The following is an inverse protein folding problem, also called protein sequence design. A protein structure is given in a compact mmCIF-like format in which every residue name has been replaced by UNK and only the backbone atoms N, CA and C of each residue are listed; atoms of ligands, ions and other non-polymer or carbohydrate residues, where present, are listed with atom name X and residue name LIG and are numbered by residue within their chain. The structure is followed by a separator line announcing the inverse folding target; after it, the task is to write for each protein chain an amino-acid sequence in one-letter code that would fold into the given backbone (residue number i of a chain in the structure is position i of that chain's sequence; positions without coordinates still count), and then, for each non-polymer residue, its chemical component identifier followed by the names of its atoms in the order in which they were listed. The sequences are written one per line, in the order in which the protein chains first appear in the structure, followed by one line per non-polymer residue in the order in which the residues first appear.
data_IF_553209623111
#
_entry.id   IF_553209623111
#
_cell.length_a   1.000
_cell.length_b   1.000
_cell.length_c   1.000
_cell.angle_alpha   90.00
_cell.angle_beta   90.00
_cell.angle_gamma   90.00
#
_symmetry.space_group_name_H-M   'P 1'
#
loop_
_entity.id
_entity.type
_entity.pdbx_description
1 polymer ?
#
# COMPACT_ATOMS: atom_id res chain seq x y z
N UNK A 1 20.84 -9.83 15.59
CA UNK A 1 21.83 -9.11 16.93
C UNK A 1 20.81 -7.65 16.14
N UNK A 2 20.06 -6.85 17.18
CA UNK A 2 19.85 -5.44 16.95
C UNK A 2 20.73 -4.71 17.21
N UNK A 3 20.71 -3.98 16.65
CA UNK A 3 21.58 -3.01 17.11
C UNK A 3 21.00 -1.79 16.43
N UNK A 4 20.85 -0.54 17.97
CA UNK A 4 19.64 0.35 18.21
C UNK A 4 20.30 1.61 18.48
N UNK A 5 20.30 2.45 17.45
CA UNK A 5 20.92 4.16 17.79
C UNK A 5 19.78 4.97 17.87
N UNK A 6 20.11 5.77 18.76
CA UNK A 6 19.36 6.50 19.33
C UNK A 6 19.74 7.79 18.91
N UNK A 7 18.27 9.03 18.68
CA UNK A 7 18.45 10.38 18.28
C UNK A 7 17.48 10.87 18.49
N UNK A 8 17.89 12.27 19.01
CA UNK A 8 16.95 12.92 20.27
C UNK A 8 15.33 12.08 20.83
N UNK A 9 15.82 11.09 21.36
CA UNK A 9 15.08 10.14 21.63
C UNK A 9 14.12 9.44 21.16
N UNK A 10 14.70 9.16 19.87
CA UNK A 10 13.95 8.53 18.42
C UNK A 10 14.91 7.33 18.43
N UNK A 11 14.48 6.00 18.26
CA UNK A 11 15.25 4.60 18.46
C UNK A 11 15.23 4.68 17.02
N UNK A 12 16.37 4.11 16.19
CA UNK A 12 16.61 3.97 14.84
C UNK A 12 17.44 2.16 15.23
N UNK A 13 16.51 1.07 14.59
CA UNK A 13 16.88 -0.35 14.28
C UNK A 13 17.82 -0.16 13.13
N UNK A 14 19.28 -0.70 13.28
CA UNK A 14 19.90 -0.18 12.05
C UNK A 14 19.82 -1.87 11.30
N UNK A 15 19.01 -2.84 11.52
CA UNK A 15 18.88 -4.04 11.03
C UNK A 15 17.85 -3.72 10.01
N UNK A 16 17.23 -2.30 9.96
CA UNK A 16 15.86 -2.13 9.06
C UNK A 16 16.46 -1.29 8.12
N UNK A 17 15.96 -1.49 7.04
CA UNK A 17 15.86 -0.55 5.70
C UNK A 17 14.82 0.62 6.26
N UNK A 18 15.48 2.22 6.05
CA UNK A 18 14.62 2.95 6.43
C UNK A 18 14.28 3.65 4.89
N UNK A 19 12.82 4.22 4.31
CA UNK A 19 12.62 5.21 3.37
C UNK A 19 12.88 7.14 3.81
N UNK A 20 13.88 7.43 3.14
CA UNK A 20 13.23 9.04 3.55
C UNK A 20 11.74 9.72 2.61
N UNK A 21 11.69 11.05 3.00
CA UNK A 21 10.18 11.35 1.99
C UNK A 21 10.31 10.98 0.98
N UNK A 22 11.19 11.27 0.34
CA UNK A 22 10.93 11.21 -1.46
C UNK A 22 10.79 9.86 -1.49
N UNK A 23 10.83 8.29 -0.70
CA UNK A 23 11.07 7.23 -0.95
C UNK A 23 12.47 6.78 -1.29
N UNK A 24 13.38 7.26 -1.02
CA UNK A 24 14.77 6.56 -1.43
C UNK A 24 15.26 5.97 -0.27
N UNK A 25 15.54 4.41 -0.26
CA UNK A 25 15.59 3.80 0.71
C UNK A 25 17.31 3.60 0.91
N UNK A 26 17.62 3.36 2.31
CA UNK A 26 19.08 4.04 2.76
C UNK A 26 19.02 2.71 4.18
N UNK A 27 20.14 2.45 4.05
CA UNK A 27 20.61 0.72 4.80
C UNK A 27 22.04 0.92 5.41
N UNK A 28 21.42 0.85 7.00
CA UNK A 28 23.47 1.05 7.51
C UNK A 28 24.00 -0.19 6.86
N UNK A 29 25.26 1.08 6.42
CA UNK A 29 26.81 0.11 5.98
C UNK A 29 26.98 -0.94 6.92
N UNK A 30 27.04 -0.79 8.26
CA UNK A 30 27.90 -1.30 9.27
C UNK A 30 28.91 -0.87 9.79
N UNK A 31 29.19 0.76 9.46
CA UNK A 31 30.10 1.91 9.71
C UNK A 31 29.61 2.44 10.94
N UNK A 32 30.34 3.52 11.69
CA UNK A 32 30.17 4.20 12.18
C UNK A 32 31.20 5.89 12.31
N UNK A 33 30.97 6.63 12.16
CA UNK A 33 31.78 8.06 12.32
C UNK A 33 30.96 8.38 13.04
N UNK A 34 32.31 8.89 14.07
CA UNK A 34 31.99 10.05 15.83
C UNK A 34 30.70 9.56 16.20
N UNK A 35 30.67 8.29 16.11
CA UNK A 35 29.39 7.59 16.60
C UNK A 35 27.93 7.64 16.18
N UNK A 36 28.56 7.71 14.98
CA UNK A 36 27.23 8.29 14.11
C UNK A 36 26.38 7.00 13.12
N UNK A 37 25.74 6.34 13.35
CA UNK A 37 25.58 5.06 11.73
C UNK A 37 25.91 6.01 10.82
N UNK A 38 26.54 5.40 9.52
CA UNK A 38 26.82 5.36 8.02
C UNK A 38 25.63 4.45 7.14
N UNK A 39 25.19 5.68 6.18
CA UNK A 39 23.68 4.95 5.74
C UNK A 39 24.07 4.99 4.40
N UNK A 40 23.49 3.83 3.47
CA UNK A 40 23.48 4.07 2.25
C UNK A 40 22.31 3.75 1.25
N UNK A 41 22.29 3.67 -0.21
CA UNK A 41 21.29 4.16 -0.77
C UNK A 41 21.48 2.52 -1.13
N UNK A 42 20.31 1.68 -0.88
CA UNK A 42 19.88 0.34 -1.26
C UNK A 42 19.56 0.24 -2.78
N UNK A 43 18.94 0.90 -3.50
CA UNK A 43 18.74 0.46 -4.76
C UNK A 43 18.14 1.90 -5.51
N UNK A 44 19.47 2.78 -6.12
CA UNK A 44 19.37 3.98 -7.47
C UNK A 44 20.07 3.89 -8.09
N UNK A 45 19.72 3.65 -9.56
CA UNK A 45 19.99 3.70 -11.36
C UNK A 45 20.88 4.73 -10.79
N UNK A 46 22.30 4.92 -10.26
CA UNK A 46 22.97 6.62 -10.00
C UNK A 46 23.06 7.03 -8.54
N UNK A 47 23.22 5.74 -7.55
CA UNK A 47 22.91 6.15 -6.24
C UNK A 47 24.14 6.77 -5.60
N UNK A 48 23.99 7.68 -4.29
CA UNK A 48 24.96 8.63 -3.89
C UNK A 48 26.21 7.45 -3.46
N UNK A 49 27.39 7.50 -4.10
CA UNK A 49 28.49 6.83 -3.94
C UNK A 49 29.34 6.65 -2.42
N UNK A 50 28.62 7.65 -1.94
CA UNK A 50 29.33 8.57 -0.49
C UNK A 50 28.51 8.14 0.07
N UNK A 51 28.54 7.14 1.27
CA UNK A 51 27.33 7.04 2.49
C UNK A 51 27.29 8.32 3.41
N UNK A 52 26.08 9.00 3.90
CA UNK A 52 25.31 9.78 4.96
C UNK A 52 25.33 9.19 6.35
N UNK A 53 25.92 10.16 6.70
CA UNK A 53 25.77 9.88 8.49
C UNK A 53 24.09 10.04 8.87
N UNK A 54 23.50 8.66 9.53
CA UNK A 54 22.10 8.84 9.85
C UNK A 54 21.52 10.20 10.37
N UNK A 55 22.11 10.99 11.43
CA UNK A 55 22.12 12.37 11.67
C UNK A 55 21.53 13.47 10.58
N UNK A 56 22.31 13.41 9.68
CA UNK A 56 22.44 14.44 8.27
C UNK A 56 21.78 13.64 7.54
N UNK A 57 21.27 13.12 7.09
CA UNK A 57 19.80 12.20 6.16
C UNK A 57 18.29 12.34 7.08
N UNK A 58 18.30 12.35 8.60
CA UNK A 58 17.17 13.02 9.31
C UNK A 58 17.32 14.17 9.23
N UNK A 59 18.15 15.12 8.96
CA UNK A 59 17.92 16.82 9.22
C UNK A 59 17.82 17.21 8.00
N UNK A 60 18.28 16.39 6.51
CA UNK A 60 18.26 17.15 5.24
C UNK A 60 16.83 16.55 4.40
N UNK A 61 16.90 15.43 4.70
CA UNK A 61 15.70 14.66 4.33
C UNK A 61 14.24 14.28 4.92
N UNK A 62 14.58 14.93 6.41
CA UNK A 62 13.21 14.63 6.85
C UNK A 62 13.33 13.45 7.54
N UNK A 63 11.74 13.11 8.49
CA UNK A 63 12.15 11.73 9.26
C UNK A 63 12.16 10.34 8.28
N UNK A 64 13.01 9.92 8.55
CA UNK A 64 13.42 7.99 8.48
C UNK A 64 11.92 7.73 8.79
N UNK A 65 11.79 7.07 7.97
CA UNK A 65 10.66 6.02 7.81
C UNK A 65 11.11 4.22 7.40
N UNK A 66 10.92 3.69 8.70
CA UNK A 66 11.08 1.86 8.58
C UNK A 66 10.36 1.47 7.95
N UNK A 67 10.98 0.42 7.24
CA UNK A 67 10.59 -0.67 5.63
C UNK A 67 10.72 -1.48 6.76
N UNK A 68 9.84 -2.36 7.02
CA UNK A 68 9.68 -3.80 7.49
C UNK A 68 9.25 -4.42 6.30
N UNK A 69 10.00 -5.79 6.27
CA UNK A 69 10.02 -7.03 5.56
C UNK A 69 8.28 -7.06 5.49
N UNK A 70 8.19 -7.39 4.05
CA UNK A 70 6.27 -7.39 3.81
C UNK A 70 5.68 -8.90 4.26
N UNK A 71 4.92 -8.92 5.14
CA UNK A 71 4.43 -10.28 6.11
C UNK A 71 3.93 -10.67 4.58
N UNK A 72 4.63 -12.14 4.76
CA UNK A 72 3.92 -13.53 3.51
C UNK A 72 2.61 -13.80 3.78
N UNK A 73 2.04 -13.92 2.22
CA UNK A 73 0.44 -14.43 2.30
C UNK A 73 0.31 -15.03 3.39
N UNK A 74 1.40 -16.29 3.97
CA UNK A 74 1.39 -17.11 4.71
C UNK A 74 1.02 -16.71 5.83
N UNK A 75 2.14 -15.66 6.45
CA UNK A 75 1.75 -14.64 7.54
C UNK A 75 0.55 -14.29 7.97
N UNK A 76 0.25 -13.30 6.43
CA UNK A 76 -1.14 -12.93 6.42
C UNK A 76 -2.52 -14.12 6.96
N UNK A 77 -2.10 -14.56 6.54
CA UNK A 77 -3.30 -15.95 6.42
C UNK A 77 -3.28 -16.82 7.96
N UNK A 78 -2.09 -16.65 8.41
CA UNK A 78 -2.05 -16.91 9.81
C UNK A 78 -3.03 -16.07 10.81
N UNK A 79 -2.23 -14.50 11.02
CA UNK A 79 -3.02 -14.05 11.69
C UNK A 79 -4.01 -13.11 11.48
N UNK A 80 -4.90 -13.52 10.39
CA UNK A 80 -6.00 -13.47 9.78
C UNK A 80 -7.11 -14.90 10.78
N UNK A 81 -6.52 -15.72 10.80
CA UNK A 81 -6.90 -16.96 11.12
C UNK A 81 -6.29 -17.92 11.85
N UNK A 82 -6.44 -17.37 13.29
CA UNK A 82 -5.98 -18.38 14.16
C UNK A 82 -7.47 -19.04 14.62
N UNK A 83 -8.20 -19.00 14.60
CA UNK A 83 -9.83 -19.28 15.10
C UNK A 83 -10.74 -19.35 13.84
N UNK A 84 -10.92 -18.97 12.29
CA UNK A 84 -11.62 -19.39 11.45
C UNK A 84 -12.36 -20.77 11.47
N UNK A 85 -12.02 -21.69 11.78
CA UNK A 85 -12.15 -23.26 12.75
C UNK A 85 -13.31 -23.21 13.70
N UNK A 86 -12.86 -22.63 14.47
CA UNK A 86 -13.59 -22.70 15.92
C UNK A 86 -14.70 -21.35 15.84
N UNK A 87 -14.68 -20.38 14.69
CA UNK A 87 -16.00 -19.42 14.50
C UNK A 87 -16.75 -20.03 13.67
N UNK A 88 -16.64 -21.09 12.39
CA UNK A 88 -17.47 -21.64 12.29
C UNK A 88 -17.80 -22.64 12.85
N UNK A 89 -17.24 -23.63 13.55
CA UNK A 89 -17.72 -24.44 14.72
C UNK A 89 -19.18 -23.68 15.60
N UNK A 90 -18.66 -22.67 15.92
CA UNK A 90 -19.52 -21.77 17.38
C UNK A 90 -20.38 -21.28 16.36
N UNK A 91 -20.44 -21.31 14.74
CA UNK A 91 -21.73 -21.13 13.72
C UNK A 91 -21.77 -19.56 13.28
N UNK A 92 -20.80 -18.89 13.68
CA UNK A 92 -20.38 -17.08 13.35
C UNK A 92 -20.58 -17.09 11.85
N UNK A 93 -20.88 -18.40 11.08
CA UNK A 93 -20.56 -17.80 9.76
C UNK A 93 -22.26 -17.57 9.46
N UNK A 94 -21.96 -16.27 9.44
CA UNK A 94 -23.48 -15.72 8.31
C UNK A 94 -23.64 -16.73 7.07
N UNK A 95 -24.89 -16.92 6.88
CA UNK A 95 -24.85 -17.35 5.55
C UNK A 95 -25.24 -16.03 4.62
N UNK A 96 -24.58 -15.84 3.66
CA UNK A 96 -24.87 -14.40 2.57
C UNK A 96 -25.88 -13.74 2.59
N UNK A 97 -27.25 -15.01 2.39
CA UNK A 97 -28.59 -14.45 3.28
C UNK A 97 -28.77 -13.93 4.30
N UNK A 98 -28.39 -14.25 5.20
CA UNK A 98 -28.77 -13.63 6.46
C UNK A 98 -27.71 -11.90 6.45
N UNK A 99 -26.95 -12.35 5.79
CA UNK A 99 -26.22 -10.50 5.66
C UNK A 99 -26.75 -10.06 4.73
N UNK A 100 -27.27 -10.76 3.42
CA UNK A 100 -28.12 -9.42 2.90
C UNK A 100 -29.30 -8.87 3.01
N UNK A 101 -30.06 -9.99 3.92
CA UNK A 101 -31.40 -9.35 4.97
C UNK A 101 -31.24 -8.08 5.90
N UNK A 102 -29.68 -7.87 6.49
CA UNK A 102 -29.37 -7.27 7.33
C UNK A 102 -28.81 -5.84 6.73
N UNK A 103 -28.31 -5.80 5.68
CA UNK A 103 -27.69 -4.94 4.48
C UNK A 103 -29.20 -4.25 3.80
N UNK A 104 -29.89 -4.85 3.63
CA UNK A 104 -30.62 -4.58 2.99
C UNK A 104 -31.43 -3.57 3.54
N UNK A 105 -31.58 -2.62 4.02
CA UNK A 105 -32.22 -1.35 4.71
C UNK A 105 -33.40 -1.25 3.87
N UNK A 106 -35.13 -2.10 4.82
CA UNK A 106 -36.07 -2.13 4.78
C UNK A 106 -36.32 -0.72 3.76
N UNK A 107 -37.54 -0.30 2.94
CA UNK A 107 -37.56 0.59 2.04
C UNK A 107 -37.99 1.58 3.58
N UNK A 108 -37.23 2.33 4.19
CA UNK A 108 -38.00 3.28 4.78
C UNK A 108 -39.01 4.19 3.87
N UNK A 109 -40.65 4.49 3.96
CA UNK A 109 -40.92 5.56 3.04
C UNK A 109 -40.81 7.09 3.43
N UNK A 110 -40.02 7.32 3.13
CA UNK A 110 -39.25 8.50 3.10
C UNK A 110 -39.20 9.15 1.66
N UNK A 111 -40.07 9.98 1.56
CA UNK A 111 -40.52 10.46 0.19
C UNK A 111 -39.52 11.44 -0.20
N UNK A 112 -38.02 11.31 0.30
CA UNK A 112 -36.77 12.55 0.05
C UNK A 112 -35.13 11.94 -0.50
N UNK A 113 -35.44 10.61 -1.11
CA UNK A 113 -34.06 9.72 -1.34
C UNK A 113 -34.31 10.14 -3.12
N UNK A 114 -33.49 11.00 -3.54
CA UNK A 114 -33.63 11.93 -5.03
C UNK A 114 -33.16 10.14 -5.50
N UNK A 115 -33.88 9.63 -6.27
CA UNK A 115 -33.67 8.62 -7.45
C UNK A 115 -32.45 8.78 -8.60
N UNK A 116 -31.47 8.32 -7.51
CA UNK A 116 -30.52 8.50 -8.80
C UNK A 116 -30.28 7.94 -10.18
N UNK A 117 -31.20 8.27 -11.04
CA UNK A 117 -31.64 8.17 -12.39
C UNK A 117 -30.28 7.65 -13.20
N UNK A 118 -30.18 6.64 -14.14
CA UNK A 118 -29.07 6.59 -14.65
C UNK A 118 -28.34 7.29 -15.68
N UNK A 119 -29.37 8.50 -15.77
CA UNK A 119 -28.57 9.79 -16.67
C UNK A 119 -27.30 10.25 -16.31
N UNK A 120 -27.14 9.82 -14.93
CA UNK A 120 -25.68 10.85 -14.31
C UNK A 120 -24.97 10.22 -14.84
N UNK A 121 -24.51 9.02 -15.40
CA UNK A 121 -23.15 8.14 -15.80
C UNK A 121 -23.51 8.48 -17.12
N UNK A 122 -21.98 8.86 -17.17
CA UNK A 122 -21.26 8.95 -19.06
C UNK A 122 -21.83 7.98 -19.42
N UNK A 123 -22.37 8.02 -20.80
CA UNK A 123 -22.48 6.92 -21.80
C UNK A 123 -21.25 6.16 -22.21
N UNK A 124 -21.72 4.57 -22.22
CA UNK A 124 -20.56 3.58 -21.98
C UNK A 124 -19.50 3.76 -23.28
N UNK A 125 -18.20 3.50 -22.85
CA UNK A 125 -17.40 4.24 -23.87
C UNK A 125 -17.62 3.50 -25.47
N UNK A 126 -18.01 2.07 -25.53
CA UNK A 126 -18.66 1.34 -26.74
C UNK A 126 -19.79 1.67 -27.08
N UNK A 127 -20.60 3.11 -27.01
CA UNK A 127 -21.15 4.06 -27.34
C UNK A 127 -21.13 5.02 -27.71
N UNK A 128 -19.65 5.63 -27.00
CA UNK A 128 -19.19 6.68 -27.87
C UNK A 128 -18.72 6.51 -28.72
N UNK A 129 -18.85 7.26 -30.01
CA UNK A 129 -18.42 7.62 -31.78
C UNK A 129 -17.17 7.49 -32.20
N UNK A 130 -16.41 8.25 -30.78
CA UNK A 130 -14.91 8.28 -31.01
C UNK A 130 -14.37 6.78 -30.69
N UNK A 131 -14.77 6.07 -30.07
CA UNK A 131 -14.20 4.86 -29.38
C UNK A 131 -14.13 4.11 -30.00
N UNK A 132 -15.45 3.65 -30.46
CA UNK A 132 -15.52 2.73 -31.57
C UNK A 132 -14.82 3.29 -33.04
N UNK A 133 -14.77 4.45 -33.62
CA UNK A 133 -13.71 4.60 -34.41
C UNK A 133 -12.14 4.05 -33.98
N UNK A 134 -11.60 4.46 -33.44
CA UNK A 134 -10.64 4.03 -32.54
C UNK A 134 -10.22 2.21 -32.57
N UNK A 135 -11.19 1.60 -32.12
CA UNK A 135 -10.84 0.21 -32.71
C UNK A 135 -10.83 -0.46 -33.68
N UNK A 136 -11.63 0.74 -34.63
CA UNK A 136 -11.65 0.01 -35.94
C UNK A 136 -10.37 0.63 -36.65
N UNK A 137 -9.52 1.46 -35.95
CA UNK A 137 -8.10 1.88 -36.63
C UNK A 137 -7.40 0.90 -36.14
N UNK A 138 -7.20 0.45 -34.92
CA UNK A 138 -6.66 -0.87 -34.24
C UNK A 138 -6.84 -1.96 -35.77
N UNK A 139 -7.98 -2.55 -35.34
CA UNK A 139 -8.43 -3.57 -36.10
C UNK A 139 -8.09 -3.64 -37.71
N UNK A 140 -8.25 -2.78 -38.27
CA UNK A 140 -7.44 -2.26 -39.66
C UNK A 140 -6.04 -2.41 -39.96
N UNK A 141 -5.58 -2.20 -38.71
CA UNK A 141 -3.77 -1.99 -38.41
C UNK A 141 -3.31 -3.07 -38.94
N UNK A 142 -4.03 -4.55 -38.70
CA UNK A 142 -3.69 -5.92 -38.66
C UNK A 142 -4.18 -6.49 -40.68
N UNK A 143 -4.40 -5.65 -41.11
CA UNK A 143 -4.54 -6.21 -42.34
C UNK A 143 -3.64 -5.27 -43.82
N UNK A 144 -2.42 -5.64 -43.21
CA UNK A 144 -0.92 -5.05 -44.09
C UNK A 144 0.25 -5.85 -43.88
#
# INVERSE_FOLDING_TARGET
MSEIFVLEGIEFDLTLTYADITGVEWAWTGEHVDGVPLMAQKRAPGGCDTPWKLTDLYWELGPLIAIHDRPSPADFRAAIDPDYADTVAAGYVEAPAAFGARITTAPVPNSAVPQLTAHHLPPSPLEQTGFRGFLNTIKGARRG
#
